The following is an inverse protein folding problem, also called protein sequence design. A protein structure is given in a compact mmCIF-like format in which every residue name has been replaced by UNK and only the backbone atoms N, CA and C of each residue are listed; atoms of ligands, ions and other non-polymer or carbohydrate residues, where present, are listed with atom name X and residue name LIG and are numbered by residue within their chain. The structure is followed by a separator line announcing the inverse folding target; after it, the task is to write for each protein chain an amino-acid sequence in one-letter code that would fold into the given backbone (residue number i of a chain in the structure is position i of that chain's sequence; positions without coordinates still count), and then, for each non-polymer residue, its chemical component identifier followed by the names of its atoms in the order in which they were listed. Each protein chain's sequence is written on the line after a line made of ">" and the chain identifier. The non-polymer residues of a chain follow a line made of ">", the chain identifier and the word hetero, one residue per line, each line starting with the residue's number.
data_IF_036814334162
#
_entry.id   IF_036814334162
#
_cell.length_a   1.000
_cell.length_b   1.000
_cell.length_c   1.000
_cell.angle_alpha   90.00
_cell.angle_beta   90.00
_cell.angle_gamma   90.00
#
_symmetry.space_group_name_H-M   'P 1'
#
loop_
_entity.id
_entity.type
_entity.pdbx_description
1 polymer ?
#
# COMPACT_ATOMS: atom_id res chain seq x y z
N UNK A 1 -0.44 -8.00 -25.17
CA UNK A 1 -0.55 -8.64 -24.34
C UNK A 1 0.33 -7.74 -23.27
N UNK A 2 -0.43 -7.35 -21.81
CA UNK A 2 0.21 -6.47 -20.79
C UNK A 2 1.38 -7.03 -20.29
N UNK A 3 2.45 -6.27 -20.34
CA UNK A 3 3.50 -6.92 -19.50
C UNK A 3 4.08 -6.31 -17.98
N UNK A 4 4.24 -7.11 -17.04
CA UNK A 4 3.80 -6.71 -15.73
C UNK A 4 5.63 -6.42 -15.72
N UNK A 5 5.85 -5.38 -14.75
CA UNK A 5 7.00 -5.69 -14.36
C UNK A 5 6.81 -5.73 -12.83
N UNK A 6 7.30 -6.86 -12.28
CA UNK A 6 7.02 -6.77 -10.94
C UNK A 6 8.54 -6.99 -10.22
N UNK A 7 9.06 -6.70 -9.14
CA UNK A 7 10.92 -7.04 -8.71
C UNK A 7 10.80 -6.92 -6.96
N UNK A 8 11.45 -8.11 -7.02
CA UNK A 8 11.95 -8.21 -5.48
C UNK A 8 13.05 -7.49 -5.37
N UNK A 9 13.22 -6.87 -4.38
CA UNK A 9 14.00 -5.53 -4.03
C UNK A 9 14.74 -5.92 -2.87
N UNK A 10 15.66 -7.15 -2.90
CA UNK A 10 16.05 -7.45 -1.77
C UNK A 10 17.83 -7.65 -1.61
N UNK A 11 17.99 -6.54 -2.15
CA UNK A 11 19.65 -6.46 -1.75
C UNK A 11 19.63 -4.52 -1.31
N UNK A 12 20.94 -4.32 -0.43
CA UNK A 12 21.30 -2.61 -0.26
C UNK A 12 21.36 -1.89 -1.78
N UNK A 13 21.89 -2.89 -2.48
CA UNK A 13 22.40 -2.08 -4.08
C UNK A 13 21.31 -1.81 -4.34
N UNK A 14 20.41 -2.73 -5.01
CA UNK A 14 19.09 -2.37 -5.51
C UNK A 14 18.14 -1.75 -4.91
N UNK A 15 17.73 -1.64 -3.30
CA UNK A 15 17.05 -0.82 -2.81
C UNK A 15 17.73 1.13 -3.05
N UNK A 16 18.95 1.08 -2.92
CA UNK A 16 19.41 2.31 -3.26
C UNK A 16 18.95 2.66 -4.49
N UNK A 17 19.01 2.06 -5.86
CA UNK A 17 18.76 1.94 -6.78
C UNK A 17 17.14 2.79 -7.14
N UNK A 18 16.59 2.01 -6.37
CA UNK A 18 14.87 2.40 -6.33
C UNK A 18 14.41 3.38 -6.00
N UNK A 19 15.15 3.92 -5.13
CA UNK A 19 14.91 4.84 -4.18
C UNK A 19 15.25 6.08 -4.76
N UNK A 20 16.26 5.81 -5.83
CA UNK A 20 16.46 7.49 -6.62
C UNK A 20 15.25 7.47 -7.51
N UNK A 21 14.75 6.33 -8.01
CA UNK A 21 13.58 6.37 -8.91
C UNK A 21 12.50 6.55 -8.16
N UNK A 22 12.09 6.16 -7.33
CA UNK A 22 10.98 6.58 -6.42
C UNK A 22 11.13 8.34 -6.32
N UNK A 23 12.39 9.08 -5.56
CA UNK A 23 12.25 9.80 -5.68
C UNK A 23 12.15 11.37 -7.13
N UNK A 24 11.89 10.21 -7.80
CA UNK A 24 11.37 11.26 -9.09
C UNK A 24 9.87 11.14 -9.78
N UNK A 25 9.49 10.69 -8.89
CA UNK A 25 8.22 10.78 -9.22
C UNK A 25 7.01 11.44 -8.29
N UNK A 26 6.15 12.00 -9.39
CA UNK A 26 5.16 13.12 -8.09
C UNK A 26 4.32 12.43 -7.27
N UNK A 27 4.23 11.13 -7.47
CA UNK A 27 2.51 10.15 -7.40
C UNK A 27 3.53 8.72 -6.63
N UNK A 28 2.97 8.03 -5.43
CA UNK A 28 3.49 7.06 -5.10
C UNK A 28 2.56 5.92 -4.31
N UNK A 29 2.42 5.28 -4.73
CA UNK A 29 1.52 3.97 -4.55
C UNK A 29 2.23 3.05 -3.48
N UNK A 30 1.73 3.04 -2.27
CA UNK A 30 2.52 2.30 -1.41
C UNK A 30 1.43 1.83 -0.44
N UNK A 31 2.15 0.22 -0.32
CA UNK A 31 1.45 -1.10 0.80
C UNK A 31 2.23 -1.34 2.01
N UNK A 32 1.69 -1.76 2.51
CA UNK A 32 2.94 -2.42 3.69
C UNK A 32 2.47 -4.26 3.93
N UNK A 33 2.86 -4.95 3.96
CA UNK A 33 2.63 -6.23 4.38
C UNK A 33 3.04 -6.74 5.85
N UNK A 34 2.59 -6.82 6.35
CA UNK A 34 2.50 -7.25 8.38
C UNK A 34 1.73 -8.15 8.49
N UNK A 35 1.85 -8.80 9.78
CA UNK A 35 1.53 -10.31 10.72
C UNK A 35 0.55 -9.99 10.83
N UNK A 36 -0.57 -8.94 10.88
CA UNK A 36 -1.56 -8.54 11.80
C UNK A 36 -2.42 -7.69 10.75
N UNK A 37 -3.76 -7.22 11.64
CA UNK A 37 -4.75 -6.52 10.98
C UNK A 37 -4.79 -5.03 11.98
N UNK A 38 -3.83 -5.15 13.16
CA UNK A 38 -4.03 -4.02 14.26
C UNK A 38 -2.99 -3.32 13.65
N UNK A 39 -2.97 -2.44 13.42
CA UNK A 39 -1.61 -1.35 13.07
C UNK A 39 -0.50 -1.34 14.14
N UNK A 40 -0.85 -0.96 15.75
CA UNK A 40 -0.14 -0.71 16.34
C UNK A 40 0.64 -1.78 17.26
N UNK A 41 0.17 -3.09 16.36
CA UNK A 41 0.72 -4.41 16.89
C UNK A 41 1.75 -5.07 15.92
N UNK A 42 1.27 -4.39 14.46
CA UNK A 42 1.47 -5.45 13.55
C UNK A 42 3.13 -5.65 13.37
N UNK A 43 4.01 -6.40 12.95
CA UNK A 43 5.46 -6.62 12.35
C UNK A 43 5.25 -6.02 10.88
N UNK A 44 5.79 -5.44 10.51
CA UNK A 44 6.03 -5.05 9.53
C UNK A 44 7.51 -6.22 8.65
N UNK A 45 6.47 -6.72 7.92
CA UNK A 45 7.06 -7.80 6.99
C UNK A 45 7.77 -7.40 5.68
N UNK A 46 7.20 -5.98 4.77
CA UNK A 46 7.97 -6.11 3.98
C UNK A 46 6.94 -4.57 3.29
N UNK A 47 6.95 -4.03 2.31
CA UNK A 47 7.27 -2.55 1.67
C UNK A 47 7.03 -2.80 0.27
N UNK A 48 5.75 -2.41 -0.30
CA UNK A 48 5.67 -2.17 -1.99
C UNK A 48 5.05 -0.87 -2.33
N UNK A 49 5.68 -0.83 -3.49
CA UNK A 49 5.70 0.67 -4.37
C UNK A 49 5.47 0.41 -6.12
N UNK A 50 4.75 1.15 -6.24
CA UNK A 50 4.24 1.41 -8.01
C UNK A 50 4.29 3.31 -7.81
N UNK A 51 4.87 3.58 -8.83
CA UNK A 51 4.86 4.71 -9.59
C UNK A 51 4.35 4.94 -11.41
N UNK A 52 4.02 3.59 -11.64
CA UNK A 52 3.71 3.61 -13.22
C UNK A 52 2.68 2.32 -12.51
N UNK A 53 1.62 2.41 -13.67
CA UNK A 53 0.56 1.31 -13.97
C UNK A 53 1.67 -0.30 -14.40
N UNK A 54 1.55 -1.52 -14.32
CA UNK A 54 1.83 -2.23 -14.51
C UNK A 54 3.19 -2.29 -14.02
N UNK A 55 3.85 -1.78 -12.87
CA UNK A 55 5.28 -1.67 -12.57
C UNK A 55 4.99 -1.55 -10.92
N UNK A 56 5.44 -2.52 -10.16
CA UNK A 56 5.96 -2.00 -8.88
C UNK A 56 6.76 -2.49 -8.69
N UNK A 57 7.22 -2.77 -7.03
CA UNK A 57 8.62 -3.05 -6.54
C UNK A 57 8.19 -3.62 -4.62
N UNK A 58 8.83 -4.51 -4.73
CA UNK A 58 8.50 -5.14 -2.83
C UNK A 58 10.02 -5.34 -2.54
N UNK A 59 10.08 -4.67 -1.21
CA UNK A 59 11.09 -4.65 -0.50
C UNK A 59 10.90 -5.33 0.97
N UNK A 60 11.31 -6.57 1.03
CA UNK A 60 11.72 -7.28 2.20
C UNK A 60 11.88 -7.04 3.31
N UNK A 61 11.49 -6.91 4.94
CA UNK A 61 11.67 -6.42 6.39
C UNK A 61 12.30 -7.40 6.81
N UNK A 62 13.06 -7.76 7.21
CA UNK A 62 13.46 -9.05 8.23
C UNK A 62 12.95 -8.47 10.00
N UNK A 63 12.74 -9.69 10.28
CA UNK A 63 12.74 -9.76 11.42
C UNK A 63 13.48 -9.16 12.43
N UNK A 64 14.54 -8.98 12.00
CA UNK A 64 15.49 -8.24 13.37
C UNK A 64 15.33 -6.96 13.71
N UNK A 65 15.33 -6.18 14.75
CA UNK A 65 14.43 -4.82 14.88
C UNK A 65 15.40 -4.03 13.75
N UNK A 66 16.91 -4.18 14.74
CA UNK A 66 17.96 -2.91 13.98
C UNK A 66 17.94 -3.40 12.07
N UNK A 67 18.11 -4.36 12.15
CA UNK A 67 18.04 -4.44 10.61
C UNK A 67 16.41 -4.16 9.48
N UNK A 68 15.75 -3.91 10.37
CA UNK A 68 13.97 -3.91 9.84
C UNK A 68 14.03 -1.94 10.03
N UNK A 69 14.76 -1.51 11.12
CA UNK A 69 14.36 0.05 11.30
C UNK A 69 15.43 0.78 10.29
N UNK A 70 16.58 0.00 10.27
CA UNK A 70 17.73 0.39 8.74
C UNK A 70 17.45 0.31 7.54
N UNK A 71 16.50 -0.43 6.92
CA UNK A 71 16.28 -0.75 5.80
C UNK A 71 14.92 0.54 5.40
N UNK A 72 13.30 0.41 6.54
CA UNK A 72 12.91 1.37 6.58
C UNK A 72 13.29 2.88 6.66
N UNK A 73 14.25 3.13 7.37
CA UNK A 73 14.88 4.41 7.63
C UNK A 73 15.74 4.67 6.22
N UNK A 74 15.96 3.97 4.77
CA UNK A 74 16.56 4.01 3.87
C UNK A 74 16.05 4.93 2.81
N UNK A 75 14.13 4.55 3.03
CA UNK A 75 13.00 5.23 2.37
C UNK A 75 12.48 6.27 2.68
N UNK A 76 12.98 6.61 3.80
CA UNK A 76 12.32 7.85 4.75
C UNK A 76 12.38 9.45 3.79
N UNK A 77 13.38 9.76 3.15
CA UNK A 77 13.64 10.83 2.00
C UNK A 77 12.18 10.14 0.93
N UNK A 78 11.67 9.01 0.37
CA UNK A 78 10.71 8.71 -0.22
C UNK A 78 9.24 9.36 0.36
N UNK A 79 9.06 8.83 1.67
CA UNK A 79 7.82 8.87 2.45
C UNK A 79 7.84 10.32 2.77
N UNK A 80 9.09 11.28 2.96
CA UNK A 80 8.62 12.87 3.70
C UNK A 80 8.72 13.39 2.72
N UNK A 81 8.77 13.19 1.42
CA UNK A 81 8.45 13.64 0.37
C UNK A 81 7.49 14.77 0.08
N UNK A 82 7.51 15.66 0.30
CA UNK A 82 5.69 16.46 0.37
C UNK A 82 5.32 17.02 -0.62
N UNK A 83 6.18 16.98 -2.25
CA UNK A 83 5.79 16.64 -3.48
C UNK A 83 5.52 15.64 -4.09
N UNK A 84 5.17 14.66 -3.64
CA UNK A 84 4.34 12.95 -4.07
C UNK A 84 3.07 12.57 -3.41
N UNK A 85 2.46 13.01 -4.17
CA UNK A 85 1.03 12.47 -3.88
C UNK A 85 1.24 11.02 -3.44
N UNK A 86 0.76 10.44 -1.90
CA UNK A 86 0.72 9.42 -1.69
C UNK A 86 -0.11 8.34 -1.63
N UNK A 87 -0.42 7.27 -2.54
CA UNK A 87 -1.46 6.49 -2.72
C UNK A 87 -1.83 5.57 -2.05
N UNK A 88 -2.66 5.23 -1.06
CA UNK A 88 -2.96 3.57 -0.60
C UNK A 88 -4.35 3.39 -0.10
N UNK A 89 -4.84 2.12 -0.37
CA UNK A 89 -5.52 1.50 0.33
C UNK A 89 -5.94 1.47 1.34
N UNK A 90 -6.61 1.99 2.61
CA UNK A 90 -6.80 2.32 4.02
C UNK A 90 -5.00 2.44 4.54
N UNK A 91 -5.37 3.61 3.96
CA UNK A 91 -3.93 4.17 3.91
C UNK A 91 -3.12 4.76 5.67
N UNK A 92 -4.63 5.20 5.91
CA UNK A 92 -3.69 5.21 7.39
C UNK A 92 -3.00 3.98 8.30
N UNK A 93 -3.58 2.88 7.83
CA UNK A 93 -3.32 1.34 8.26
C UNK A 93 -1.51 1.47 8.18
N UNK A 94 -1.32 1.92 6.95
CA UNK A 94 0.17 2.03 6.48
C UNK A 94 1.01 2.90 7.21
N UNK A 95 0.42 3.70 7.56
CA UNK A 95 1.30 5.20 8.08
C UNK A 95 1.46 4.80 9.73
N UNK A 96 0.49 4.42 10.44
CA UNK A 96 0.67 3.88 11.56
C UNK A 96 1.43 2.97 11.77
N UNK A 97 1.65 1.66 10.86
CA UNK A 97 2.90 0.63 10.56
C UNK A 97 3.97 1.52 10.53
N UNK A 98 4.04 2.26 9.64
CA UNK A 98 5.38 3.16 9.20
C UNK A 98 5.64 3.65 10.26
N UNK A 99 5.17 4.47 10.91
CA UNK A 99 5.41 5.57 12.24
C UNK A 99 5.90 4.61 13.73
N UNK A 100 5.53 3.27 13.72
CA UNK A 100 6.04 2.59 14.24
C UNK A 100 7.58 2.23 14.26
N UNK A 101 7.66 2.27 12.88
CA UNK A 101 9.22 1.82 12.24
C UNK A 101 10.05 3.26 12.09
N UNK A 102 9.50 4.46 12.77
CA UNK A 102 10.12 5.90 12.73
C UNK A 102 10.22 6.60 11.76
N UNK A 103 9.08 6.22 10.82
CA UNK A 103 9.17 6.94 9.12
C UNK A 103 7.41 7.85 9.19
N UNK A 104 7.37 8.79 8.91
CA UNK A 104 6.05 9.65 9.04
C UNK A 104 5.85 10.11 7.72
N UNK A 105 4.51 9.55 6.61
CA UNK A 105 4.08 9.56 5.50
C UNK A 105 3.79 11.26 5.62
N UNK A 106 4.79 12.04 4.70
CA UNK A 106 4.43 13.46 4.42
C UNK A 106 3.56 13.83 3.18
N UNK A 107 2.94 14.93 2.65
CA UNK A 107 2.66 15.66 1.30
C UNK A 107 1.34 15.07 1.65
N UNK A 108 0.66 15.45 0.31
CA UNK A 108 -0.66 14.84 -0.34
C UNK A 108 -1.43 13.78 -0.21
N UNK A 109 -2.30 13.10 0.46
CA UNK A 109 -2.72 11.88 -0.02
C UNK A 109 -3.94 10.92 -0.58
N UNK A 110 -4.09 10.14 -1.01
CA UNK A 110 -5.41 9.95 -1.67
C UNK A 110 -5.62 8.17 -1.36
N UNK A 111 -6.62 7.73 -0.21
CA UNK A 111 -7.04 6.89 -0.02
C UNK A 111 -8.01 6.11 -1.07
N UNK A 112 -8.04 5.32 -1.75
CA UNK A 112 -9.02 4.53 -2.83
C UNK A 112 -9.88 3.77 -1.68
N UNK A 113 -10.03 4.03 -0.58
CA UNK A 113 -10.91 3.25 -0.22
C UNK A 113 -12.31 4.55 0.16
N UNK A 114 -11.57 5.47 0.74
CA UNK A 114 -12.28 6.54 1.35
C UNK A 114 -13.02 7.29 -0.07
N UNK A 115 -11.84 6.87 -1.67
CA UNK A 115 -12.72 7.73 -2.63
C UNK A 115 -13.78 6.34 -2.92
N UNK A 116 -13.89 5.41 -3.09
CA UNK A 116 -15.17 4.34 -3.17
C UNK A 116 -16.41 4.78 -2.05
N UNK A 117 -15.92 4.80 -0.80
CA UNK A 117 -16.60 4.95 0.10
C UNK A 117 -18.05 6.78 0.02
N UNK A 118 -17.14 7.67 -0.67
CA UNK A 118 -17.87 8.76 -1.26
C UNK A 118 -18.81 8.46 -2.34
N UNK A 119 -17.79 7.57 -3.17
CA UNK A 119 -18.70 7.37 -4.52
C UNK A 119 -19.41 6.17 -4.08
N UNK A 120 -19.67 5.02 -3.58
CA UNK A 120 -20.86 4.58 -3.45
C UNK A 120 -20.91 3.60 -1.78
N UNK A 121 -21.20 4.57 -0.85
CA UNK A 121 -21.00 3.87 0.53
C UNK A 121 -21.92 3.11 0.79
N UNK A 122 -22.81 2.37 0.21
CA UNK A 122 -23.55 0.91 0.36
C UNK A 122 -22.79 -0.08 0.01
N UNK A 123 -21.51 0.29 -0.65
CA UNK A 123 -21.29 -0.95 -1.04
C UNK A 123 -19.79 -1.52 -0.19
N UNK A 124 -18.90 -2.72 -1.11
CA UNK A 124 -18.05 -3.24 -0.49
C UNK A 124 -16.46 -2.38 -0.98
N UNK A 125 -15.82 -2.16 0.24
CA UNK A 125 -14.84 -0.93 -0.33
C UNK A 125 -13.68 -2.41 -0.44
N UNK A 126 -13.03 -3.50 -0.29
CA UNK A 126 -11.92 -3.90 -0.46
C UNK A 126 -11.54 -4.18 -1.54
N UNK A 127 -10.10 -4.08 -1.98
CA UNK A 127 -9.39 -4.27 -2.81
C UNK A 127 -9.67 -4.89 -4.08
N UNK A 128 -10.23 -6.45 -3.47
CA UNK A 128 -10.25 -7.37 -4.43
C UNK A 128 -11.64 -7.25 -5.24
N UNK A 129 -12.48 -6.62 -4.68
CA UNK A 129 -14.03 -6.25 -5.07
C UNK A 129 -13.70 -4.68 -5.99
N UNK A 130 -12.70 -4.15 -5.40
CA UNK A 130 -12.82 -2.73 -6.22
C UNK A 130 -12.14 -3.01 -7.80
N UNK A 131 -10.55 -4.13 -7.66
CA UNK A 131 -10.27 -4.66 -8.72
C UNK A 131 -11.18 -4.90 -9.63
N UNK A 132 -11.78 -6.22 -9.61
CA UNK A 132 -13.08 -6.60 -10.44
C UNK A 132 -13.92 -5.60 -10.75
N UNK A 133 -14.16 -4.54 -10.37
CA UNK A 133 -15.70 -4.06 -10.61
C UNK A 133 -14.84 -3.03 -11.63
N UNK A 134 -14.11 -1.89 -11.48
CA UNK A 134 -13.25 -0.89 -11.61
C UNK A 134 -11.96 -1.23 -12.98
N UNK A 135 -11.60 -2.43 -12.68
CA UNK A 135 -10.43 -2.72 -13.71
C UNK A 135 -10.84 -4.20 -14.47
N UNK A 136 -11.76 -5.04 -14.05
CA UNK A 136 -12.37 -6.16 -14.43
C UNK A 136 -10.90 -6.88 -14.29
N UNK A 137 -10.30 -7.06 -12.77
CA UNK A 137 -9.04 -7.96 -12.57
C UNK A 137 -9.21 -8.42 -11.59
N UNK A 138 -9.02 -9.40 -11.63
CA UNK A 138 -8.66 -10.85 -9.95
C UNK A 138 -7.50 -10.73 -10.13
N UNK A 139 -7.87 -9.98 -8.44
CA UNK A 139 -6.61 -10.53 -7.37
C UNK A 139 -6.14 -11.42 -6.84
N UNK A 140 -5.03 -11.58 -6.71
CA UNK A 140 -4.08 -12.77 -5.97
C UNK A 140 -4.49 -12.77 -4.66
N UNK A 141 -5.85 -14.06 -4.10
CA UNK A 141 -6.08 -13.94 -2.54
C UNK A 141 -5.09 -13.99 -1.60
N UNK A 142 -4.85 -13.58 -0.17
CA UNK A 142 -3.61 -13.69 0.45
C UNK A 142 -4.16 -15.34 1.32
N UNK A 143 -5.01 -15.76 1.12
CA UNK A 143 -5.35 -17.11 1.45
C UNK A 143 -4.72 -17.96 0.58
N UNK A 144 -3.95 -18.27 -0.97
CA UNK A 144 -3.83 -18.91 -1.56
C UNK A 144 -2.24 -18.76 -0.89
N UNK A 145 -1.27 -17.50 -0.08
CA UNK A 145 -0.09 -17.58 0.59
C UNK A 145 -0.18 -18.30 1.39
N UNK A 146 -1.21 -17.81 2.47
CA UNK A 146 -1.01 -18.38 3.81
C UNK A 146 -2.46 -19.75 4.04
N UNK A 147 -2.48 -19.87 3.70
CA UNK A 147 -3.55 -20.93 3.83
C UNK A 147 -5.05 -20.24 4.10
N UNK A 148 -5.86 -20.65 4.25
CA UNK A 148 -7.53 -20.89 4.43
C UNK A 148 -7.56 -20.69 6.32
N UNK A 149 -8.03 -19.63 6.71
CA UNK A 149 -8.14 -19.27 7.87
C UNK A 149 -8.08 -20.32 9.25
N UNK A 150 -7.96 -20.49 10.32
CA UNK A 150 -7.92 -21.99 10.82
C UNK A 150 -6.64 -21.87 11.75
N UNK A 151 -6.41 -22.74 11.91
CA UNK A 151 -5.13 -23.50 13.23
C UNK A 151 -3.86 -23.80 12.29
N UNK A 152 -3.92 -23.75 10.78
CA UNK A 152 -3.06 -24.63 10.37
C UNK A 152 -2.63 -22.69 9.39
N UNK A 153 -3.45 -21.83 9.02
CA UNK A 153 -3.38 -20.77 8.39
C UNK A 153 -1.35 -19.80 8.62
N UNK A 154 -0.70 -19.88 7.93
CA UNK A 154 0.71 -19.35 8.23
C UNK A 154 0.76 -17.81 8.28
N UNK A 155 1.37 -17.49 8.54
CA UNK A 155 2.04 -15.84 8.71
C UNK A 155 2.77 -15.08 7.81
N UNK A 156 2.27 -14.17 7.29
CA UNK A 156 3.22 -13.55 6.34
C UNK A 156 4.78 -13.87 6.29
N UNK A 157 5.24 -13.45 8.04
CA UNK A 157 6.55 -13.43 8.20
C UNK A 157 7.39 -14.59 7.92
N UNK A 158 6.55 -16.21 7.40
CA UNK A 158 6.93 -17.31 7.68
C UNK A 158 6.99 -17.84 6.52
N UNK A 159 6.51 -16.48 5.13
CA UNK A 159 6.95 -16.67 3.97
C UNK A 159 8.22 -16.50 3.29
N UNK A 160 8.91 -17.27 2.37
CA UNK A 160 9.85 -16.95 1.87
C UNK A 160 9.39 -15.18 0.78
N UNK A 161 10.21 -14.23 0.88
CA UNK A 161 9.79 -13.04 0.04
C UNK A 161 9.70 -13.25 -1.57
N UNK A 162 10.40 -14.48 -2.03
CA UNK A 162 9.91 -15.01 -3.24
C UNK A 162 8.67 -15.28 -3.72
N UNK A 163 7.95 -15.83 -2.22
CA UNK A 163 6.63 -16.42 -2.86
C UNK A 163 5.76 -15.24 -2.35
N UNK A 164 5.97 -14.24 -1.76
CA UNK A 164 5.12 -13.04 -1.54
C UNK A 164 5.40 -11.97 -2.81
N UNK A 165 6.12 -11.85 -3.14
CA UNK A 165 6.75 -10.34 -4.01
C UNK A 165 5.80 -10.18 -4.82
N UNK A 166 5.19 -10.94 -5.61
CA UNK A 166 4.08 -10.78 -6.86
C UNK A 166 3.11 -10.27 -6.09
N UNK A 167 2.48 -11.15 -4.93
CA UNK A 167 1.27 -10.56 -4.48
C UNK A 167 1.16 -9.64 -3.66
N UNK A 168 2.30 -8.96 -3.15
CA UNK A 168 2.92 -7.62 -2.79
C UNK A 168 2.79 -6.52 -3.83
N UNK A 169 3.40 -6.32 -4.92
CA UNK A 169 3.56 -5.46 -5.65
C UNK A 169 2.39 -5.51 -6.80
N UNK A 170 1.55 -6.43 -6.61
CA UNK A 170 -0.24 -6.80 -7.67
C UNK A 170 -0.89 -5.65 -6.50
N UNK A 171 -0.84 -5.02 -5.25
CA UNK A 171 -1.46 -4.81 -4.14
C UNK A 171 -1.36 -3.57 -4.57
N UNK A 172 0.21 -2.66 -4.45
CA UNK A 172 0.63 -1.51 -4.85
C UNK A 172 0.12 -0.84 -6.01
N UNK A 173 0.24 -1.74 -7.30
CA UNK A 173 0.23 -1.66 -9.28
C UNK A 173 -1.92 -1.04 -8.96
N UNK A 174 -2.08 -2.04 -8.62
CA UNK A 174 -3.94 -2.04 -8.31
C UNK A 174 -4.43 -0.97 -7.77
N UNK A 175 -3.81 -0.76 -6.70
CA UNK A 175 -4.04 0.45 -5.95
C UNK A 175 -3.79 1.75 -6.76
N UNK A 176 -2.68 1.98 -7.38
CA UNK A 176 -2.25 2.76 -8.46
C UNK A 176 -3.64 2.78 -9.40
N UNK A 177 -3.52 1.86 -9.94
CA UNK A 177 -4.93 1.60 -11.10
C UNK A 177 -6.43 2.44 -10.76
N UNK A 178 -6.68 2.07 -9.44
CA UNK A 178 -8.21 2.44 -8.43
C UNK A 178 -7.98 3.79 -8.81
N UNK A 179 -7.05 4.53 -7.81
CA UNK A 179 -6.22 6.00 -8.15
C UNK A 179 -6.82 6.53 -9.70
N UNK A 180 -6.46 6.20 -10.24
CA UNK A 180 -6.36 6.74 -11.74
C UNK A 180 -8.20 7.11 -11.91
N UNK A 181 -8.41 5.41 -12.06
CA UNK A 181 -10.17 5.32 -12.03
C UNK A 181 -10.60 6.34 -11.17
N UNK A 182 -11.06 6.05 -9.68
CA UNK A 182 -11.58 6.80 -8.90
C UNK A 182 -11.19 8.09 -8.52
N UNK A 183 -10.67 8.55 -9.02
CA UNK A 183 -10.13 10.20 -9.21
C UNK A 183 -11.09 10.89 -10.36
N UNK A 184 -11.11 9.96 -11.87
CA UNK A 184 -12.17 10.61 -12.86
C UNK A 184 -13.36 10.28 -12.26
N UNK A 185 -13.82 9.29 -11.57
CA UNK A 185 -15.27 9.50 -11.15
C UNK A 185 -15.46 10.21 -10.16
N UNK A 186 -14.54 10.60 -9.18
CA UNK A 186 -15.10 11.87 -8.23
C UNK A 186 -15.37 13.04 -8.89
N UNK A 187 -14.14 13.39 -9.82
CA UNK A 187 -14.75 14.72 -10.79
C UNK A 187 -16.00 14.27 -11.82
N UNK A 188 -16.20 13.30 -12.60
CA UNK A 188 -17.17 13.24 -13.22
C UNK A 188 -18.62 13.50 -11.87
N UNK A 189 -18.77 13.11 -11.07
CA UNK A 189 -19.98 13.61 -9.63
C UNK A 189 -19.78 14.32 -8.93
N UNK A 190 -18.90 15.43 -9.39
CA UNK A 190 -18.92 16.42 -8.19
C UNK A 190 -18.65 15.87 -7.09
N UNK A 191 -17.81 15.02 -6.40
CA UNK A 191 -17.46 14.61 -5.67
C UNK A 191 -16.16 14.54 -4.81
N UNK A 192 -15.38 15.40 -5.81
CA UNK A 192 -14.18 15.84 -5.30
C UNK A 192 -14.01 16.51 -3.71
N UNK A 193 -14.61 17.76 -3.78
CA UNK A 193 -14.28 18.51 -2.42
C UNK A 193 -14.77 17.73 -0.94
N UNK A 194 -15.85 16.63 -1.20
CA UNK A 194 -16.29 15.86 0.02
C UNK A 194 -15.26 14.81 -0.16
N UNK A 195 -14.89 14.51 -0.36
CA UNK A 195 -13.50 12.92 -0.70
C UNK A 195 -12.33 13.45 0.09
N UNK A 196 -11.61 15.37 -0.38
CA UNK A 196 -10.56 15.89 0.53
C UNK A 196 -10.67 16.07 2.27
N UNK A 197 -12.57 16.83 2.10
CA UNK A 197 -12.99 16.91 3.12
C UNK A 197 -13.21 15.56 4.74
N UNK A 198 -13.48 14.44 3.71
CA UNK A 198 -13.20 13.51 4.68
C UNK A 198 -12.35 12.44 5.02
N UNK A 199 -11.30 12.90 4.05
CA UNK A 199 -9.49 12.15 4.03
C UNK A 199 -9.10 13.05 5.09
N UNK A 200 -9.31 14.27 5.34
CA UNK A 200 -9.15 15.19 5.91
C UNK A 200 -9.45 14.96 7.79
N UNK A 201 -10.61 14.48 7.92
CA UNK A 201 -11.27 14.35 9.39
C UNK A 201 -10.86 12.63 9.24
N UNK A 202 -10.91 11.47 8.44
CA UNK A 202 -10.77 10.14 8.70
C UNK A 202 -8.78 10.28 9.04
N UNK A 203 -8.25 10.75 8.30
CA UNK A 203 -6.55 10.10 8.86
C UNK A 203 -6.33 11.47 9.95
N UNK A 204 -6.62 12.62 10.41
CA UNK A 204 -6.81 13.16 11.51
C UNK A 204 -6.98 12.57 12.69
N UNK A 205 -8.01 11.39 12.96
CA UNK A 205 -8.61 10.95 13.85
C UNK A 205 -8.11 9.86 14.05
N UNK A 206 -8.11 10.08 15.94
CA UNK A 206 -7.05 8.85 16.18
C UNK A 206 -7.88 7.72 15.97
N UNK A 207 -6.65 6.71 15.98
CA UNK A 207 -7.76 5.14 15.74
C UNK A 207 -8.21 4.63 17.14
N UNK A 208 -9.60 4.11 17.02
CA UNK A 208 -9.81 3.91 18.38
C UNK A 208 -9.65 2.27 18.05
N UNK A 209 -9.83 2.02 19.79
CA UNK A 209 -9.54 0.46 19.70
C UNK A 209 -11.29 0.15 19.69
N UNK A 210 -11.32 -1.12 18.68
CA UNK A 210 -12.59 -1.73 18.28
C UNK A 210 -12.91 -2.62 19.67
#
# INVERSE_FOLDING_TARGET
>A
SLTYSYQLIDTEEKRQEIIQKLLTSKILSLDTETTGTEPMDAELVGMSFSIAENEAFYVPVPSDQDEALKIVNEFRPVFENENSLKVGQNIKYDMIVLQNYGSTVKGPLFDTMIAHYVLQPELRHGMDYLAEIYLHYQTIHIDELIGPKGKNQKNMRDLDPKDVYLYACEDADVTLKLKNVLEKELKENDAERLFYDLSLIHISEPTRPE
#
